data_IF_262080568955
#
_entry.id   IF_262080568955
#
_cell.length_a   1.000
_cell.length_b   1.000
_cell.length_c   1.000
_cell.angle_alpha   90.00
_cell.angle_beta   90.00
_cell.angle_gamma   90.00
#
_symmetry.space_group_name_H-M   'P 1'
#
loop_
_entity.id
_entity.type
_entity.pdbx_description
1 polymer ?
#
# COMPACT_ATOMS: atom_id res chain seq x y z
N UNK A 1 -37.09 24.78 28.98
CA UNK A 1 -37.28 23.41 27.91
C UNK A 1 -37.88 23.22 27.29
N UNK A 2 -37.81 23.08 25.55
CA UNK A 2 -38.95 22.95 24.78
C UNK A 2 -37.22 21.45 24.54
N UNK A 3 -38.18 20.25 24.64
CA UNK A 3 -37.74 19.05 23.66
C UNK A 3 -38.66 19.08 22.21
N UNK A 4 -37.56 19.34 20.94
CA UNK A 4 -38.41 18.96 19.78
C UNK A 4 -38.44 18.13 19.75
N UNK A 5 -39.70 17.28 19.35
CA UNK A 5 -39.47 15.75 18.98
C UNK A 5 -39.29 16.13 17.05
N UNK A 6 -38.56 15.30 16.93
CA UNK A 6 -38.23 15.19 15.63
C UNK A 6 -39.26 13.86 15.34
N UNK A 7 -40.05 14.19 14.50
CA UNK A 7 -40.95 12.78 13.76
C UNK A 7 -40.39 12.26 13.04
N UNK A 8 -40.59 11.38 13.43
CA UNK A 8 -40.07 9.31 12.90
C UNK A 8 -40.42 10.02 11.12
N UNK A 9 -41.26 10.53 10.79
CA UNK A 9 -41.37 11.46 9.29
C UNK A 9 -40.49 11.75 8.70
N UNK A 10 -40.12 12.75 9.34
CA UNK A 10 -38.52 13.76 9.26
C UNK A 10 -37.21 13.06 8.80
N UNK A 11 -37.29 12.03 9.43
CA UNK A 11 -35.80 10.82 9.92
C UNK A 11 -36.44 10.21 8.45
N UNK A 12 -37.64 9.53 8.16
CA UNK A 12 -37.33 8.91 7.25
C UNK A 12 -37.40 9.93 6.12
N UNK A 13 -37.59 10.79 5.79
CA UNK A 13 -37.18 11.38 4.52
C UNK A 13 -35.94 12.57 4.55
N UNK A 14 -34.74 12.47 5.42
CA UNK A 14 -34.05 12.35 5.63
C UNK A 14 -33.07 10.98 4.80
N UNK A 15 -33.52 10.12 5.64
CA UNK A 15 -32.89 8.66 5.27
C UNK A 15 -33.18 8.40 3.76
N UNK A 16 -34.57 8.71 3.19
CA UNK A 16 -34.78 8.70 1.61
C UNK A 16 -33.96 9.63 0.78
N UNK A 17 -34.24 10.60 0.95
CA UNK A 17 -33.08 11.80 0.41
C UNK A 17 -31.31 11.26 0.48
N UNK A 18 -31.16 10.85 1.41
CA UNK A 18 -29.37 10.15 1.32
C UNK A 18 -29.38 9.14 0.41
N UNK A 19 -30.42 8.11 0.83
CA UNK A 19 -30.01 6.96 -0.32
C UNK A 19 -30.38 7.58 -1.76
N UNK A 20 -31.33 8.31 -2.01
CA UNK A 20 -31.41 9.51 -3.06
C UNK A 20 -30.34 9.55 -3.49
N UNK A 21 -29.72 10.69 -2.83
CA UNK A 21 -28.60 11.15 -3.41
C UNK A 21 -27.22 10.25 -3.79
N UNK A 22 -26.82 8.82 -2.74
CA UNK A 22 -25.85 7.50 -2.76
C UNK A 22 -26.23 6.91 -4.12
N UNK A 23 -27.33 7.09 -4.57
CA UNK A 23 -27.80 6.43 -5.90
C UNK A 23 -27.44 7.14 -7.10
N UNK A 24 -27.62 8.53 -6.83
CA UNK A 24 -27.40 9.78 -8.11
C UNK A 24 -26.08 10.19 -8.37
N UNK A 25 -25.32 10.26 -7.54
CA UNK A 25 -24.35 10.69 -7.53
C UNK A 25 -22.79 10.15 -8.02
N UNK A 26 -23.24 9.95 -9.49
CA UNK A 26 -21.06 9.28 -10.01
C UNK A 26 -20.77 10.85 -9.74
N UNK A 27 -20.30 11.15 -8.66
CA UNK A 27 -19.04 11.99 -8.36
C UNK A 27 -18.14 12.43 -9.87
N UNK A 28 -18.50 13.61 -10.66
CA UNK A 28 -17.57 13.46 -11.74
C UNK A 28 -15.86 13.32 -12.01
N UNK A 29 -16.03 12.56 -13.15
CA UNK A 29 -14.79 11.59 -12.73
C UNK A 29 -13.41 12.83 -13.04
N UNK A 30 -13.21 13.20 -11.89
CA UNK A 30 -11.91 14.15 -12.17
C UNK A 30 -10.98 13.77 -12.81
N UNK A 31 -10.64 14.54 -13.96
CA UNK A 31 -9.46 14.02 -14.72
C UNK A 31 -8.46 14.95 -13.96
N UNK A 32 -7.13 14.03 -13.44
CA UNK A 32 -6.14 15.30 -13.07
C UNK A 32 -5.59 14.99 -14.24
N UNK A 33 -5.77 16.08 -15.00
CA UNK A 33 -4.54 16.30 -16.36
C UNK A 33 -3.31 16.78 -15.81
N UNK A 34 -2.59 16.91 -14.75
CA UNK A 34 -1.05 16.76 -14.67
C UNK A 34 -0.26 15.83 -14.87
N UNK A 35 -0.05 15.74 -16.43
CA UNK A 35 0.62 14.32 -16.89
C UNK A 35 1.74 14.61 -17.53
N UNK A 36 2.54 15.55 -16.72
CA UNK A 36 4.28 15.69 -16.73
C UNK A 36 4.98 14.34 -16.95
N UNK A 37 5.07 14.34 -18.34
CA UNK A 37 6.15 12.77 -18.24
C UNK A 37 7.76 13.00 -16.87
N UNK A 38 7.69 12.08 -16.39
CA UNK A 38 8.41 12.01 -15.25
C UNK A 38 9.77 12.04 -15.60
N UNK A 39 10.01 11.28 -17.01
CA UNK A 39 11.49 11.16 -17.62
C UNK A 39 11.83 12.59 -18.50
N UNK A 40 10.75 13.43 -18.84
CA UNK A 40 11.29 14.77 -19.01
C UNK A 40 10.92 15.49 -18.00
N UNK A 41 10.64 15.51 -16.89
CA UNK A 41 10.39 16.50 -15.90
C UNK A 41 11.68 16.50 -14.58
N UNK A 42 12.00 15.50 -14.87
CA UNK A 42 13.49 14.47 -13.16
C UNK A 42 14.98 15.42 -14.63
N UNK A 43 15.52 15.41 -13.36
CA UNK A 43 16.70 15.53 -14.23
C UNK A 43 17.18 13.84 -13.74
N UNK A 44 18.38 13.11 -14.14
CA UNK A 44 18.71 12.14 -14.33
C UNK A 44 19.32 11.40 -13.08
N UNK A 45 20.08 12.54 -12.32
CA UNK A 45 20.10 11.97 -10.81
C UNK A 45 18.83 11.91 -9.70
N UNK A 46 17.90 12.71 -9.75
CA UNK A 46 16.61 13.29 -9.41
C UNK A 46 15.94 11.69 -9.85
N UNK A 47 15.86 11.62 -10.92
CA UNK A 47 15.11 10.60 -11.71
C UNK A 47 15.34 9.20 -11.00
N UNK A 48 16.71 8.76 -11.28
CA UNK A 48 17.46 7.54 -10.56
C UNK A 48 17.24 7.55 -8.63
N UNK A 49 17.37 8.42 -8.48
CA UNK A 49 17.09 8.20 -7.04
C UNK A 49 15.39 7.82 -6.38
N UNK A 50 14.63 8.69 -7.32
CA UNK A 50 12.80 8.26 -7.41
C UNK A 50 13.05 6.80 -7.66
N UNK A 51 13.15 6.20 -8.71
CA UNK A 51 12.90 5.21 -9.83
C UNK A 51 13.98 4.13 -9.57
N UNK A 52 15.02 4.04 -9.10
CA UNK A 52 15.94 3.20 -8.83
C UNK A 52 16.88 2.60 -9.82
N UNK A 53 16.03 3.32 -11.25
CA UNK A 53 17.05 2.89 -12.45
C UNK A 53 17.12 4.49 -13.20
N UNK A 54 18.28 4.15 -14.01
CA UNK A 54 18.69 5.27 -14.88
C UNK A 54 17.42 5.65 -15.60
N UNK A 55 17.35 6.73 -16.48
CA UNK A 55 16.20 7.10 -17.63
C UNK A 55 16.97 6.02 -18.64
N UNK A 56 17.83 5.71 -19.46
CA UNK A 56 18.40 5.36 -20.42
C UNK A 56 17.73 3.97 -20.28
N UNK A 57 18.07 2.85 -18.90
CA UNK A 57 17.53 1.84 -18.89
C UNK A 57 16.13 1.87 -18.63
N UNK A 58 15.44 2.64 -18.27
CA UNK A 58 13.73 2.78 -18.36
C UNK A 58 13.29 1.99 -20.31
N UNK A 59 14.12 2.95 -20.61
CA UNK A 59 13.91 3.92 -22.09
C UNK A 59 14.09 2.77 -22.91
N UNK A 60 14.98 1.99 -22.68
CA UNK A 60 15.89 1.62 -24.05
C UNK A 60 16.10 -0.01 -24.17
N UNK A 61 16.04 -0.35 -22.80
CA UNK A 61 15.55 -1.87 -22.27
C UNK A 61 14.73 -2.30 -21.64
N UNK A 62 14.22 -1.94 -20.32
CA UNK A 62 12.95 -2.45 -19.25
C UNK A 62 11.69 -2.01 -20.41
N UNK A 63 10.98 -0.89 -20.91
CA UNK A 63 10.09 -0.53 -21.60
C UNK A 63 9.97 -1.61 -22.74
N UNK A 64 11.19 -1.57 -23.77
CA UNK A 64 10.65 -2.78 -25.25
C UNK A 64 10.73 -3.64 -24.64
N UNK A 65 10.94 -4.76 -23.58
CA UNK A 65 10.88 -5.82 -22.64
C UNK A 65 9.53 -6.02 -22.56
N UNK A 66 8.67 -4.95 -22.51
CA UNK A 66 7.03 -5.21 -21.49
C UNK A 66 6.31 -4.64 -22.15
N UNK A 67 6.37 -3.39 -23.20
CA UNK A 67 5.65 -2.76 -23.25
C UNK A 67 4.40 -3.69 -24.47
N UNK A 68 4.81 -4.62 -25.31
CA UNK A 68 3.66 -5.18 -25.84
C UNK A 68 2.59 -5.93 -25.06
N UNK A 69 2.99 -6.71 -23.61
CA UNK A 69 2.19 -6.90 -22.64
C UNK A 69 1.61 -5.81 -22.24
N UNK A 70 1.78 -4.39 -22.09
CA UNK A 70 1.06 -3.40 -21.48
C UNK A 70 -0.05 -2.40 -22.35
N UNK A 71 0.58 -2.89 -23.96
CA UNK A 71 -0.88 -1.94 -24.64
C UNK A 71 -2.33 -2.93 -24.43
N UNK A 72 -3.16 -1.78 -24.08
CA UNK A 72 -4.70 -2.64 -23.87
C UNK A 72 -4.96 -2.66 -25.81
N UNK A 73 -5.81 -3.32 -25.47
CA UNK A 73 -6.56 -3.63 -26.85
C UNK A 73 -7.71 -2.56 -26.92
N UNK A 74 -8.39 -2.21 -26.23
CA UNK A 74 -9.82 -1.33 -26.15
C UNK A 74 -9.58 0.12 -25.67
N UNK A 75 -9.95 0.98 -26.21
CA UNK A 75 -9.84 2.91 -26.11
C UNK A 75 -10.78 2.69 -25.06
N UNK A 76 -11.64 2.42 -24.29
CA UNK A 76 -12.54 2.62 -23.31
C UNK A 76 -11.66 3.16 -22.03
N UNK A 77 -11.85 4.79 -21.77
CA UNK A 77 -11.46 5.19 -20.79
C UNK A 77 -9.36 5.83 -21.24
N UNK A 78 -9.54 6.80 -22.33
CA UNK A 78 -7.99 6.94 -22.24
C UNK A 78 -7.17 6.48 -21.73
N UNK A 79 -6.46 5.00 -21.97
CA UNK A 79 -5.42 4.19 -22.19
C UNK A 79 -4.21 4.98 -21.50
N UNK A 80 -3.67 4.66 -20.37
CA UNK A 80 -2.56 5.10 -19.84
C UNK A 80 -1.12 4.48 -20.99
N UNK A 81 -0.56 5.25 -21.17
CA UNK A 81 0.61 4.54 -22.20
C UNK A 81 1.50 3.93 -21.15
N UNK A 82 2.06 2.64 -22.02
CA UNK A 82 2.82 1.82 -21.37
C UNK A 82 4.08 2.09 -20.36
N UNK A 83 4.71 3.30 -20.76
CA UNK A 83 5.57 3.85 -20.38
C UNK A 83 4.97 4.25 -18.67
N UNK A 84 3.98 5.35 -18.86
CA UNK A 84 3.42 5.64 -17.29
C UNK A 84 3.31 4.85 -16.91
N UNK A 85 2.27 3.59 -16.94
CA UNK A 85 2.26 2.14 -16.25
C UNK A 85 3.80 1.54 -15.43
N UNK A 86 4.72 1.71 -16.39
CA UNK A 86 5.83 1.34 -15.88
C UNK A 86 6.70 1.92 -14.49
N UNK A 87 6.47 3.75 -15.10
CA UNK A 87 6.92 4.62 -14.50
C UNK A 87 6.21 4.57 -12.78
N UNK A 88 4.93 4.62 -12.86
CA UNK A 88 3.64 3.89 -11.49
C UNK A 88 4.30 2.62 -10.94
N UNK A 89 4.71 1.89 -11.60
CA UNK A 89 5.02 0.73 -10.95
C UNK A 89 6.40 0.33 -10.21
N UNK A 90 7.43 1.42 -10.98
CA UNK A 90 9.11 1.56 -10.30
C UNK A 90 8.96 2.32 -9.29
N UNK A 91 7.67 3.37 -9.02
CA UNK A 91 7.83 4.35 -8.39
C UNK A 91 7.35 3.31 -6.76
N UNK A 92 6.47 2.30 -7.21
CA UNK A 92 5.61 1.83 -5.64
C UNK A 92 7.05 0.76 -5.50
N UNK A 93 7.89 0.37 -6.54
CA UNK A 93 8.58 -0.27 -6.01
C UNK A 93 9.99 -0.01 -5.48
N UNK A 94 10.25 1.43 -5.75
CA UNK A 94 11.23 2.29 -5.08
C UNK A 94 11.04 2.59 -3.58
N UNK A 95 10.12 2.89 -3.50
CA UNK A 95 9.32 3.71 -2.31
C UNK A 95 8.49 2.68 -1.30
N UNK A 96 7.98 1.34 -1.44
CA UNK A 96 6.75 0.35 -0.82
C UNK A 96 7.82 0.44 0.44
N UNK A 97 6.63 -0.12 1.46
CA UNK A 97 7.39 -0.80 2.25
C UNK A 97 6.80 -2.13 2.34
N UNK A 98 7.81 -3.24 2.07
CA UNK A 98 7.31 -4.71 1.90
C UNK A 98 8.09 -5.74 3.18
N UNK A 99 7.01 -6.31 4.05
CA UNK A 99 7.19 -7.33 4.83
C UNK A 99 7.46 -8.66 4.51
N UNK A 100 8.76 -9.66 4.90
CA UNK A 100 8.99 -11.05 4.15
C UNK A 100 9.41 -11.56 5.58
N UNK A 101 8.46 -12.65 5.37
CA UNK A 101 8.26 -13.70 6.66
C UNK A 101 9.00 -15.12 6.43
N UNK A 102 10.28 -14.88 7.02
CA UNK A 102 11.60 -15.91 6.39
C UNK A 102 11.20 -17.08 7.67
N UNK A 103 11.12 -18.68 6.85
CA UNK A 103 11.57 -19.52 8.14
C UNK A 103 12.86 -20.03 8.10
N UNK A 104 13.11 -21.01 8.82
CA UNK A 104 14.19 -21.67 9.54
C UNK A 104 15.32 -22.12 7.93
N UNK A 105 14.61 -22.84 7.01
CA UNK A 105 15.31 -23.21 6.02
C UNK A 105 15.44 -22.45 4.93
N UNK A 106 15.21 -21.07 5.13
CA UNK A 106 15.19 -19.74 4.14
C UNK A 106 14.31 -20.05 3.00
N UNK A 107 13.16 -20.97 3.47
CA UNK A 107 11.85 -20.44 2.64
C UNK A 107 11.04 -19.50 3.14
N UNK A 108 10.31 -18.58 2.09
CA UNK A 108 9.41 -17.35 2.26
C UNK A 108 7.88 -17.93 3.23
N UNK A 109 8.05 -17.78 4.41
CA UNK A 109 6.19 -18.25 4.76
C UNK A 109 5.47 -17.10 4.23
N UNK A 110 5.59 -15.92 4.59
CA UNK A 110 4.45 -14.71 3.64
C UNK A 110 5.29 -13.35 3.01
N UNK A 111 4.38 -12.68 2.13
CA UNK A 111 4.98 -11.38 1.56
C UNK A 111 4.06 -10.86 1.61
N UNK A 112 3.96 -9.86 1.98
CA UNK A 112 3.32 -8.42 2.28
C UNK A 112 3.82 -7.43 1.05
N UNK A 113 3.08 -7.05 0.30
CA UNK A 113 3.42 -5.95 -1.01
C UNK A 113 2.35 -5.18 -1.11
N UNK A 114 1.90 -4.64 -0.81
CA UNK A 114 0.41 -3.56 -0.73
C UNK A 114 0.37 -2.23 0.37
N UNK A 115 1.65 -1.93 1.10
CA UNK A 115 1.93 -0.70 2.17
C UNK A 115 2.51 0.39 1.50
N UNK A 116 2.43 1.67 1.47
CA UNK A 116 2.95 2.75 1.34
C UNK A 116 4.20 2.67 1.91
N UNK A 117 5.47 3.22 1.48
CA UNK A 117 6.58 3.54 1.89
C UNK A 117 6.65 4.02 3.66
N UNK A 118 5.69 4.63 4.12
CA UNK A 118 5.39 5.52 5.33
C UNK A 118 4.29 4.69 6.35
N UNK A 119 4.10 3.30 5.76
CA UNK A 119 3.47 2.84 6.75
C UNK A 119 4.64 2.01 7.83
N UNK A 120 4.21 1.94 9.10
CA UNK A 120 4.80 1.18 10.28
C UNK A 120 4.84 -0.01 10.05
N UNK A 121 5.78 -1.02 10.29
CA UNK A 121 5.93 -2.19 10.03
C UNK A 121 5.22 -2.97 11.18
N UNK A 122 4.70 -1.94 12.45
CA UNK A 122 3.62 -3.05 12.94
C UNK A 122 2.39 -3.02 12.54
N UNK A 123 1.58 -1.64 11.41
CA UNK A 123 0.79 -2.21 11.20
C UNK A 123 0.61 -2.98 9.50
N UNK A 124 1.84 -2.88 8.83
CA UNK A 124 1.94 -4.36 8.06
C UNK A 124 1.84 -5.42 8.92
N UNK A 125 2.43 -6.00 9.47
CA UNK A 125 2.01 -7.19 11.07
C UNK A 125 0.33 -7.00 11.54
N UNK A 126 -0.01 -6.40 11.51
CA UNK A 126 -1.27 -6.10 11.87
C UNK A 126 -2.44 -6.74 11.05
N UNK A 127 -1.89 -6.13 9.75
CA UNK A 127 -2.72 -6.51 8.29
C UNK A 127 -2.17 -7.46 7.97
N UNK A 128 -0.94 -8.45 7.89
CA UNK A 128 -0.47 -9.55 7.68
C UNK A 128 -1.69 -10.84 7.67
N UNK A 129 -1.65 -11.80 6.52
CA UNK A 129 -2.33 -13.04 7.11
C UNK A 129 -1.49 -13.96 7.60
N UNK A 130 -0.29 -13.83 8.25
CA UNK A 130 0.66 -14.57 9.04
C UNK A 130 0.30 -14.17 10.40
N UNK A 131 0.16 -12.73 10.59
CA UNK A 131 -0.46 -12.51 11.99
C UNK A 131 -1.66 -13.33 12.39
N UNK A 132 -2.72 -13.52 11.52
CA UNK A 132 -4.02 -14.14 11.54
C UNK A 132 -3.66 -16.16 11.63
N UNK A 133 -2.92 -15.99 10.98
CA UNK A 133 -2.03 -17.72 11.12
C UNK A 133 -1.83 -17.95 12.55
N UNK A 134 -1.06 -17.17 12.71
CA UNK A 134 -0.16 -17.29 14.18
C UNK A 134 -1.29 -17.45 15.39
N UNK A 135 -2.22 -16.40 15.21
CA UNK A 135 -3.22 -16.01 16.03
C UNK A 135 -4.26 -17.17 16.18
N UNK A 136 -5.09 -17.92 14.92
CA UNK A 136 -4.82 -19.49 15.20
C UNK A 136 -4.84 -20.42 15.25
N UNK A 137 -3.47 -20.41 15.96
CA UNK A 137 -2.33 -21.50 15.92
C UNK A 137 -2.22 -22.30 14.55
N UNK A 138 -2.63 -21.84 13.55
CA UNK A 138 -2.03 -22.33 12.08
C UNK A 138 -0.94 -22.79 11.26
N UNK A 139 0.15 -21.60 12.18
CA UNK A 139 1.91 -21.64 12.18
C UNK A 139 2.31 -21.79 13.49
N UNK A 140 2.99 -22.48 13.68
CA UNK A 140 3.54 -22.93 15.14
C UNK A 140 4.86 -22.22 15.12
N UNK A 141 5.91 -21.68 16.06
CA UNK A 141 6.84 -21.21 16.52
C UNK A 141 6.99 -19.60 16.88
N UNK A 142 7.92 -19.30 16.82
CA UNK A 142 8.21 -17.76 17.12
C UNK A 142 8.71 -16.76 15.95
N UNK A 143 8.06 -15.58 15.86
CA UNK A 143 8.59 -14.48 14.96
C UNK A 143 9.76 -13.96 15.67
N UNK A 144 10.74 -13.44 15.45
CA UNK A 144 12.02 -12.32 15.30
C UNK A 144 11.72 -11.21 14.32
N UNK A 145 10.59 -10.09 14.87
CA UNK A 145 11.01 -9.00 14.40
C UNK A 145 11.92 -7.61 14.57
N UNK A 146 11.83 -6.72 14.17
CA UNK A 146 12.77 -5.77 14.54
C UNK A 146 12.28 -4.66 15.40
N UNK A 147 12.71 -4.43 15.86
CA UNK A 147 12.56 -2.73 16.88
C UNK A 147 11.12 -2.31 16.55
N UNK A 148 10.78 -2.30 15.39
CA UNK A 148 9.28 -1.88 15.14
C UNK A 148 7.85 -2.97 15.38
N UNK A 149 8.72 -3.63 15.78
CA UNK A 149 7.44 -4.95 16.01
C UNK A 149 6.74 -4.84 17.36
N UNK A 150 5.71 -4.98 17.26
CA UNK A 150 5.76 -5.17 18.96
C UNK A 150 5.90 -6.55 19.45
N UNK A 151 6.22 -6.63 20.93
CA UNK A 151 6.41 -7.91 21.24
C UNK A 151 4.91 -8.76 22.08
N UNK A 152 4.90 -10.08 21.36
CA UNK A 152 3.19 -10.83 21.47
C UNK A 152 4.00 -12.09 21.81
N UNK A 153 3.10 -13.05 22.20
CA UNK A 153 3.60 -14.55 22.59
C UNK A 153 4.41 -15.43 21.27
N UNK A 154 3.93 -15.22 20.22
CA UNK A 154 4.72 -15.59 18.93
C UNK A 154 5.48 -14.31 18.13
N UNK A 155 5.88 -13.29 18.74
CA UNK A 155 6.91 -12.46 18.10
C UNK A 155 7.58 -11.70 19.06
N UNK A 156 8.90 -12.20 18.77
CA UNK A 156 9.88 -10.97 19.66
C UNK A 156 10.61 -10.43 19.27
N UNK A 157 11.00 -9.06 20.19
CA UNK A 157 11.42 -8.31 19.13
C UNK A 157 12.99 -7.84 20.31
N UNK A 158 13.84 -7.74 19.46
CA UNK A 158 15.49 -7.48 20.00
C UNK A 158 15.59 -6.63 21.32
N UNK A 159 16.52 -6.99 22.56
CA UNK A 159 16.08 -5.85 23.03
C UNK A 159 17.49 -4.79 22.80
N UNK A 160 16.98 -3.46 22.27
CA UNK A 160 17.85 -2.50 21.91
C UNK A 160 19.11 -1.98 22.37
N UNK A 161 19.40 -2.39 23.86
CA UNK A 161 20.65 -2.56 24.40
C UNK A 161 20.67 -3.83 25.72
N UNK A 162 21.03 -4.61 25.17
CA UNK A 162 21.66 -5.76 26.09
C UNK A 162 22.65 -5.31 27.67
N UNK A 163 21.88 -5.19 28.97
CA UNK A 163 22.85 -5.12 29.62
C UNK A 163 22.33 -3.86 30.81
N UNK A 164 21.25 -2.76 30.24
CA UNK A 164 20.56 -2.20 31.07
C UNK A 164 19.27 -2.72 31.45
N UNK A 165 18.93 -2.46 32.72
CA UNK A 165 17.83 -3.01 33.25
C UNK A 165 16.48 -2.27 32.82
N UNK A 166 15.84 -2.86 31.41
CA UNK A 166 15.10 -2.35 30.80
C UNK A 166 14.01 -2.53 32.22
N UNK A 167 13.43 -1.13 32.22
CA UNK A 167 11.91 -0.37 32.77
C UNK A 167 10.78 -0.90 31.86
N UNK A 168 10.45 -2.01 32.49
CA UNK A 168 8.99 -2.54 31.37
C UNK A 168 7.99 -1.71 32.12
N UNK A 169 7.30 -0.87 31.18
CA UNK A 169 6.07 0.19 31.85
C UNK A 169 4.83 -0.21 31.84
#
# INVERSE_FOLDING_TARGET
MARANIDEDDFLEFVDVVEEVLQNERLPKRYFRDVENPLERFRDDEFQNRYRFSKDSVRHIILPMIQNQLMKTNNRGLPIPPLIQLLVCLRFFATGNFQVAAGPHMEILDIVVRHPGSTDDSVIFDRSSLRVRFEQHQLLGLLLGDKWYPCRLYLLTPVIQPGKKSHFK
#
